data_IF_760616455516
#
_entry.id   IF_760616455516
#
_cell.length_a   1.000
_cell.length_b   1.000
_cell.length_c   1.000
_cell.angle_alpha   90.00
_cell.angle_beta   90.00
_cell.angle_gamma   90.00
#
_symmetry.space_group_name_H-M   'P 1'
#
loop_
_entity.id
_entity.type
_entity.pdbx_description
1 polymer ?
#
# COMPACT_ATOMS: atom_id res chain seq x y z
N UNK A 1 -10.04 -21.67 -49.00
CA UNK A 1 -9.65 -20.87 -47.75
C UNK A 1 -9.17 -22.08 -46.90
N UNK A 2 -8.11 -21.89 -46.49
CA UNK A 2 -7.00 -22.47 -45.93
C UNK A 2 -7.58 -23.14 -44.19
N UNK A 3 -7.81 -24.38 -44.01
CA UNK A 3 -8.19 -24.76 -42.21
C UNK A 3 -7.23 -24.40 -41.29
N UNK A 4 -5.62 -24.21 -41.97
CA UNK A 4 -4.68 -23.69 -40.80
C UNK A 4 -4.74 -22.38 -40.19
N UNK A 5 -5.65 -21.34 -41.15
CA UNK A 5 -5.44 -20.26 -40.69
C UNK A 5 -6.80 -20.26 -39.31
N UNK A 6 -7.79 -20.97 -38.86
CA UNK A 6 -8.01 -21.42 -38.50
C UNK A 6 -7.92 -21.60 -37.41
N UNK A 7 -7.04 -22.53 -36.71
CA UNK A 7 -6.81 -23.04 -36.01
C UNK A 7 -5.46 -22.69 -35.00
N UNK A 8 -5.23 -21.51 -35.24
CA UNK A 8 -4.32 -20.08 -35.08
C UNK A 8 -4.93 -19.20 -33.83
N UNK A 9 -6.17 -19.04 -34.60
CA UNK A 9 -7.50 -18.21 -33.67
C UNK A 9 -7.78 -18.62 -32.56
N UNK A 10 -7.65 -19.78 -32.80
CA UNK A 10 -8.38 -20.67 -31.20
C UNK A 10 -7.39 -20.67 -30.21
N UNK A 11 -5.97 -20.50 -30.41
CA UNK A 11 -4.69 -20.85 -29.24
C UNK A 11 -4.61 -19.36 -29.03
N UNK A 12 -5.56 -18.28 -29.27
CA UNK A 12 -5.75 -17.47 -28.29
C UNK A 12 -6.95 -17.49 -27.35
N UNK A 13 -7.31 -18.75 -26.44
CA UNK A 13 -8.17 -19.04 -25.90
C UNK A 13 -7.02 -18.33 -23.90
N UNK A 14 -7.47 -17.10 -24.06
CA UNK A 14 -8.27 -16.53 -22.94
C UNK A 14 -7.88 -17.36 -22.15
N UNK A 15 -6.38 -17.62 -21.03
CA UNK A 15 -5.82 -17.43 -19.67
C UNK A 15 -6.94 -16.69 -19.29
N UNK A 16 -8.33 -17.07 -19.29
CA UNK A 16 -9.56 -16.11 -17.34
C UNK A 16 -7.71 -16.95 -16.06
N UNK A 17 -6.86 -15.42 -16.05
CA UNK A 17 -6.46 -15.88 -14.82
C UNK A 17 -7.63 -16.02 -13.34
N UNK A 18 -7.88 -16.62 -12.54
CA UNK A 18 -7.98 -16.37 -11.55
C UNK A 18 -7.99 -14.43 -10.85
N UNK A 19 -8.33 -14.12 -10.42
CA UNK A 19 -7.86 -12.64 -9.92
C UNK A 19 -7.77 -12.65 -8.11
N UNK A 20 -7.61 -11.77 -7.59
CA UNK A 20 -7.84 -11.68 -6.05
C UNK A 20 -8.59 -10.56 -6.13
N UNK A 21 -9.13 -10.66 -5.33
CA UNK A 21 -9.70 -9.11 -4.65
C UNK A 21 -10.12 -9.39 -3.33
N UNK A 22 -10.29 -8.24 -2.53
CA UNK A 22 -10.29 -7.38 -1.21
C UNK A 22 -11.90 -7.01 -0.70
N UNK A 23 -12.56 -7.81 0.20
CA UNK A 23 -13.57 -7.66 0.45
C UNK A 23 -13.69 -6.43 1.54
N UNK A 24 -13.72 -5.12 0.86
CA UNK A 24 -13.44 -3.69 1.56
C UNK A 24 -14.75 -3.60 2.74
N UNK A 25 -15.64 -3.85 2.28
CA UNK A 25 -16.99 -3.82 3.34
C UNK A 25 -17.04 -4.53 4.14
N UNK A 26 -16.46 -5.95 3.99
CA UNK A 26 -16.30 -7.14 5.61
C UNK A 26 -15.31 -6.34 6.49
N UNK A 27 -14.26 -6.13 5.51
CA UNK A 27 -12.89 -5.44 6.55
C UNK A 27 -13.34 -4.15 7.18
N UNK A 28 -14.22 -2.99 6.64
CA UNK A 28 -14.75 -2.10 7.37
C UNK A 28 -15.53 -2.66 8.41
N UNK A 29 -16.65 -3.77 7.90
CA UNK A 29 -17.12 -3.54 8.97
C UNK A 29 -16.13 -4.32 10.34
N UNK A 30 -15.21 -5.25 10.15
CA UNK A 30 -15.11 -6.06 11.26
C UNK A 30 -14.04 -4.97 12.19
N UNK A 31 -13.82 -3.80 11.44
CA UNK A 31 -12.86 -2.78 12.32
C UNK A 31 -13.71 -1.49 12.66
N UNK A 32 -15.27 -1.70 12.94
CA UNK A 32 -15.92 -0.61 13.30
C UNK A 32 -16.38 0.41 12.59
N UNK A 33 -16.65 -0.16 11.09
CA UNK A 33 -17.33 0.69 10.06
C UNK A 33 -16.45 1.81 9.48
N UNK A 34 -16.29 1.49 7.94
CA UNK A 34 -15.67 2.86 7.35
C UNK A 34 -16.92 4.43 7.93
N UNK A 35 -16.35 5.24 9.08
CA UNK A 35 -17.56 6.15 9.25
C UNK A 35 -16.60 7.61 9.05
N UNK A 36 -15.42 7.49 9.20
CA UNK A 36 -13.92 8.27 9.68
C UNK A 36 -14.10 9.60 8.52
N UNK A 37 -13.20 10.13 8.34
CA UNK A 37 -12.60 10.83 6.78
C UNK A 37 -13.34 10.48 5.76
N UNK A 38 -14.63 10.94 5.79
CA UNK A 38 -15.62 11.17 4.77
C UNK A 38 -16.12 9.71 4.14
N UNK A 39 -15.83 8.42 5.12
CA UNK A 39 -15.89 6.98 4.57
C UNK A 39 -14.93 6.77 4.55
N UNK A 40 -13.46 6.82 4.52
CA UNK A 40 -12.29 6.91 4.09
C UNK A 40 -11.37 6.00 5.23
N UNK A 41 -12.12 5.92 6.70
CA UNK A 41 -11.52 5.81 7.59
C UNK A 41 -12.48 4.72 8.64
N UNK A 42 -11.77 3.91 9.61
CA UNK A 42 -12.51 3.30 10.45
C UNK A 42 -11.98 3.65 11.67
N UNK A 43 -12.75 3.97 12.98
CA UNK A 43 -11.63 4.49 14.46
C UNK A 43 -12.12 3.11 15.27
N UNK A 44 -11.15 2.55 15.99
CA UNK A 44 -11.32 2.02 16.90
C UNK A 44 -10.70 2.37 18.60
N UNK A 45 -10.90 1.50 19.31
CA UNK A 45 -9.77 1.60 20.39
C UNK A 45 -9.44 0.22 20.73
N UNK A 46 -7.58 -0.11 21.14
CA UNK A 46 -6.93 -1.07 21.06
C UNK A 46 -6.01 -0.50 22.12
N UNK A 47 -5.51 -1.21 23.05
CA UNK A 47 -5.00 -1.20 24.56
C UNK A 47 -5.10 -0.16 25.02
N UNK A 48 -6.23 0.75 25.23
CA UNK A 48 -6.31 1.91 25.88
C UNK A 48 -6.05 3.21 24.98
N UNK A 49 -6.06 3.21 23.92
CA UNK A 49 -5.31 4.12 23.12
C UNK A 49 -6.23 4.12 21.55
N UNK A 50 -6.38 5.16 21.01
CA UNK A 50 -7.33 5.18 19.70
C UNK A 50 -6.48 5.22 18.58
N UNK A 51 -6.88 4.37 17.71
CA UNK A 51 -6.17 4.21 16.36
C UNK A 51 -7.42 4.38 15.21
N UNK A 52 -6.74 4.97 14.31
CA UNK A 52 -7.80 4.91 12.56
C UNK A 52 -7.18 4.33 11.87
N UNK A 53 -7.47 3.53 11.68
CA UNK A 53 -7.31 2.74 9.94
C UNK A 53 -8.27 3.26 9.02
N UNK A 54 -7.19 3.41 7.44
CA UNK A 54 -7.46 3.35 6.45
C UNK A 54 -8.10 2.82 5.34
N UNK A 55 -8.93 3.03 4.77
CA UNK A 55 -8.74 2.04 3.37
C UNK A 55 -7.94 2.04 2.38
N UNK A 56 -7.57 0.43 2.32
CA UNK A 56 -6.39 0.04 2.05
C UNK A 56 -6.41 0.80 0.27
N UNK A 57 -4.73 0.90 -0.18
CA UNK A 57 -4.75 0.36 -1.35
C UNK A 57 -4.20 -0.49 -1.89
N UNK A 58 -4.79 -0.58 -2.81
CA UNK A 58 -4.84 -1.86 -3.57
C UNK A 58 -4.38 -2.19 -5.45
N UNK A 59 -3.32 -2.17 -5.34
CA UNK A 59 -2.21 -1.89 -6.48
C UNK A 59 -2.53 -4.10 -7.39
N UNK A 60 -3.07 -3.70 -8.56
CA UNK A 60 -2.87 -5.27 -9.39
C UNK A 60 -1.43 -5.79 -9.65
N UNK A 61 -1.33 -7.03 -10.18
CA UNK A 61 -0.07 -7.37 -10.53
C UNK A 61 -0.06 -7.99 -12.16
N UNK A 62 1.01 -7.67 -12.76
CA UNK A 62 0.49 -8.37 -14.13
C UNK A 62 0.12 -9.79 -14.38
N UNK A 63 0.41 -10.09 -13.61
CA UNK A 63 0.28 -12.05 -13.23
C UNK A 63 -1.39 -11.85 -12.70
N UNK A 64 -1.65 -11.34 -11.96
CA UNK A 64 -3.30 -11.50 -11.27
C UNK A 64 -3.24 -11.50 -10.19
N UNK A 65 -2.10 -11.42 -9.24
CA UNK A 65 -1.58 -11.05 -7.93
C UNK A 65 -1.96 -9.50 -7.27
N UNK A 66 -2.26 -9.11 -6.25
CA UNK A 66 -2.65 -7.54 -5.50
C UNK A 66 -1.22 -7.47 -4.64
N UNK A 67 -0.98 -6.18 -4.37
CA UNK A 67 -0.23 -5.60 -3.43
C UNK A 67 -1.28 -4.50 -2.53
N UNK A 68 -1.25 -4.90 -1.46
CA UNK A 68 -1.82 -4.10 -0.32
C UNK A 68 -1.38 -3.49 0.19
N UNK A 69 -1.17 -2.26 0.80
CA UNK A 69 -0.72 -1.56 1.50
C UNK A 69 -2.22 -0.66 2.05
N UNK A 70 -1.81 -0.70 3.49
CA UNK A 70 -2.84 -0.40 4.33
C UNK A 70 -2.32 0.76 5.46
N UNK A 71 -2.42 2.13 5.48
CA UNK A 71 -2.38 3.05 6.60
C UNK A 71 -2.98 2.71 8.05
N UNK A 72 -2.82 2.93 9.26
CA UNK A 72 -2.93 2.52 10.63
C UNK A 72 -2.48 3.84 11.74
N UNK A 73 -3.01 4.83 11.64
CA UNK A 73 -2.85 6.30 12.64
C UNK A 73 -3.15 6.01 14.13
N UNK A 74 -2.29 5.85 14.74
CA UNK A 74 -2.51 6.31 16.64
C UNK A 74 -2.56 7.95 16.69
N UNK A 75 -4.02 8.29 17.03
CA UNK A 75 -4.47 9.44 17.24
C UNK A 75 -4.32 9.98 18.41
N UNK A 76 -3.71 10.95 18.76
CA UNK A 76 -2.82 11.68 19.71
C UNK A 76 -3.65 12.51 20.46
N UNK A 77 -5.05 13.13 19.43
CA UNK A 77 -5.73 14.13 20.45
C UNK A 77 -5.87 15.48 19.53
N UNK A 78 -6.32 16.22 20.08
CA UNK A 78 -6.61 17.66 19.23
C UNK A 78 -5.80 18.70 18.86
N UNK A 79 -4.16 18.52 20.01
CA UNK A 79 -3.45 18.99 19.93
C UNK A 79 -2.14 18.88 19.29
N UNK A 80 -2.04 17.09 18.77
CA UNK A 80 -1.11 16.16 18.58
C UNK A 80 -1.20 15.59 17.02
N UNK A 81 0.26 16.16 16.59
CA UNK A 81 0.22 15.21 15.18
C UNK A 81 0.33 13.48 15.23
N UNK A 82 -0.51 12.77 14.93
CA UNK A 82 -0.67 11.67 14.78
C UNK A 82 0.38 11.03 14.09
N UNK A 83 0.84 9.78 14.96
CA UNK A 83 2.49 8.48 14.16
C UNK A 83 1.30 8.03 13.44
N UNK A 84 1.74 7.52 12.40
CA UNK A 84 1.82 7.12 11.28
C UNK A 84 2.30 5.51 11.39
N UNK A 85 1.52 4.69 11.01
CA UNK A 85 2.40 3.36 10.45
C UNK A 85 1.28 2.94 9.16
N UNK A 86 2.21 1.72 8.31
CA UNK A 86 1.53 0.94 7.82
C UNK A 86 1.78 -0.77 7.33
N UNK A 87 1.13 -1.95 6.58
CA UNK A 87 1.01 -2.32 6.78
C UNK A 87 1.10 -2.77 5.12
N UNK A 88 1.69 -3.27 4.51
CA UNK A 88 1.94 -4.20 3.44
C UNK A 88 2.04 -5.18 3.30
N UNK A 89 1.13 -6.16 1.93
CA UNK A 89 1.02 -7.49 2.02
C UNK A 89 0.76 -7.91 0.45
N UNK A 90 1.79 -8.57 -0.07
CA UNK A 90 1.40 -9.36 -1.30
C UNK A 90 0.71 -10.43 -1.21
N UNK A 91 -0.28 -10.53 -2.67
CA UNK A 91 -0.91 -11.78 -2.88
C UNK A 91 -0.64 -12.26 -3.99
N UNK A 92 -0.51 -13.68 -4.50
CA UNK A 92 -0.33 -14.54 -5.17
C UNK A 92 -2.34 -14.39 -6.48
N UNK A 93 -1.90 -14.56 -7.22
CA UNK A 93 -3.62 -14.81 -7.90
C UNK A 93 -4.34 -16.00 -7.39
N UNK A 94 -3.69 -16.88 -6.90
CA UNK A 94 -4.33 -17.76 -6.27
C UNK A 94 -4.67 -17.37 -4.56
N UNK A 95 -4.66 -16.28 -4.12
CA UNK A 95 -4.93 -15.70 -2.55
C UNK A 95 -4.03 -16.14 -1.64
N UNK A 96 -2.61 -16.62 -2.18
CA UNK A 96 -1.53 -17.20 -1.30
C UNK A 96 -1.12 -15.73 -1.28
N UNK A 97 -0.83 -15.76 0.56
CA UNK A 97 0.11 -14.64 1.52
C UNK A 97 1.83 -14.59 0.53
N UNK A 98 2.05 -14.04 -0.58
CA UNK A 98 3.59 -14.28 -0.60
C UNK A 98 4.58 -13.61 -0.28
N UNK A 99 4.31 -12.50 -0.06
CA UNK A 99 5.23 -11.26 1.11
C UNK A 99 4.04 -10.33 2.22
N UNK A 100 4.88 -9.91 3.18
CA UNK A 100 4.12 -9.04 4.49
C UNK A 100 5.13 -8.15 4.83
N UNK A 101 5.24 -6.78 5.19
CA UNK A 101 6.13 -5.84 6.33
C UNK A 101 5.14 -5.34 6.38
N UNK A 102 5.93 -4.67 7.33
CA UNK A 102 5.05 -2.74 8.20
C UNK A 102 6.17 -1.95 8.57
N UNK A 103 5.78 -0.37 8.39
CA UNK A 103 6.64 0.06 8.98
C UNK A 103 5.58 0.85 10.38
N UNK A 104 6.72 1.99 11.28
CA UNK A 104 6.31 2.75 11.63
C UNK A 104 6.76 4.27 11.89
N UNK A 105 6.20 5.03 11.49
CA UNK A 105 6.45 6.32 11.14
C UNK A 105 6.28 7.66 12.36
N UNK A 106 7.57 7.40 13.37
CA UNK A 106 7.32 8.32 14.81
C UNK A 106 8.02 9.35 14.71
N UNK A 107 7.87 11.04 14.72
CA UNK A 107 8.65 11.86 14.98
C UNK A 107 10.22 12.21 13.60
N UNK A 108 9.87 11.66 12.77
CA UNK A 108 10.71 11.64 11.51
C UNK A 108 11.19 10.53 11.44
N UNK A 109 11.60 9.28 12.52
CA UNK A 109 12.05 8.23 12.25
C UNK A 109 11.30 7.23 11.78
N UNK A 110 11.50 6.15 10.89
CA UNK A 110 11.02 5.38 10.65
C UNK A 110 11.80 3.82 10.88
N UNK A 111 10.98 3.00 11.50
CA UNK A 111 10.98 1.81 11.99
C UNK A 111 10.11 0.90 11.24
N UNK A 112 11.56 0.06 10.23
CA UNK A 112 10.55 -1.24 9.91
C UNK A 112 11.06 -2.45 9.93
N UNK A 113 10.20 -3.76 10.07
CA UNK A 113 10.17 -4.31 10.12
C UNK A 113 10.56 -5.09 9.07
N UNK A 114 11.51 -6.32 8.64
CA UNK A 114 12.13 -7.12 7.88
C UNK A 114 10.69 -7.53 6.98
N UNK A 115 11.22 -7.72 5.24
CA UNK A 115 10.23 -8.57 4.87
C UNK A 115 10.50 -9.77 4.75
N UNK A 116 9.51 -10.55 5.18
CA UNK A 116 8.82 -12.01 5.15
C UNK A 116 8.34 -11.96 3.60
N UNK A 117 8.73 -13.20 3.84
CA UNK A 117 8.52 -14.04 2.08
C UNK A 117 7.83 -15.41 2.63
N UNK A 118 6.84 -15.76 1.67
CA UNK A 118 6.45 -17.32 1.45
C UNK A 118 7.67 -17.84 0.88
N UNK A 119 8.00 -19.04 1.49
CA UNK A 119 8.82 -19.84 0.93
C UNK A 119 8.07 -20.54 -0.37
N UNK A 120 7.91 -19.92 -1.70
CA UNK A 120 7.02 -20.61 -2.92
C UNK A 120 7.09 -21.80 -2.91
N UNK A 121 5.77 -22.50 -3.85
CA UNK A 121 6.05 -23.77 -4.17
C UNK A 121 6.97 -24.27 -4.57
N UNK A 122 8.22 -23.41 -4.83
CA UNK A 122 9.88 -24.24 -5.17
C UNK A 122 10.47 -24.09 -4.70
N UNK A 123 10.50 -23.35 -3.26
CA UNK A 123 11.29 -24.19 -1.93
C UNK A 123 10.58 -24.71 -1.13
N UNK A 124 9.57 -25.05 -1.04
CA UNK A 124 9.02 -26.49 -0.48
C UNK A 124 8.96 -27.93 -1.55
N UNK A 125 9.36 -27.64 -2.73
CA UNK A 125 9.98 -28.72 -3.38
C UNK A 125 11.63 -29.46 -2.92
N UNK A 126 11.79 -28.07 -2.92
CA UNK A 126 13.47 -28.44 -2.33
C UNK A 126 13.83 -29.17 -1.13
N UNK A 127 13.03 -28.37 -0.29
CA UNK A 127 13.31 -29.03 1.35
C UNK A 127 12.69 -29.84 2.24
N UNK A 128 11.92 -30.60 1.38
CA UNK A 128 11.15 -32.04 1.72
C UNK A 128 10.20 -31.92 2.93
N UNK A 129 10.02 -30.44 3.22
CA UNK A 129 8.78 -30.12 4.40
C UNK A 129 7.37 -29.41 3.61
N UNK A 130 6.41 -30.77 4.37
CA UNK A 130 5.17 -30.18 4.17
C UNK A 130 4.74 -28.72 4.84
N UNK A 131 4.89 -27.82 4.27
CA UNK A 131 4.21 -26.89 4.00
C UNK A 131 2.45 -26.69 4.78
N UNK A 132 2.35 -26.32 5.91
CA UNK A 132 0.62 -26.27 6.74
C UNK A 132 0.26 -25.61 5.72
N UNK A 133 -1.01 -25.47 5.67
CA UNK A 133 -1.89 -24.95 4.49
C UNK A 133 -1.46 -23.06 4.20
N UNK A 134 -1.83 -22.76 3.47
CA UNK A 134 -1.70 -21.31 2.97
C UNK A 134 -2.02 -20.16 4.45
N UNK A 135 -2.95 -20.27 5.20
CA UNK A 135 -3.24 -20.24 6.63
C UNK A 135 -1.86 -19.91 7.58
N UNK A 136 -1.73 -21.28 7.99
CA UNK A 136 -0.38 -21.37 8.34
C UNK A 136 0.62 -20.89 8.61
N UNK A 137 1.06 -20.51 7.09
CA UNK A 137 2.25 -19.83 6.70
C UNK A 137 2.03 -18.69 6.13
N UNK A 138 0.96 -17.89 6.46
CA UNK A 138 0.01 -16.71 6.58
C UNK A 138 0.58 -16.05 7.98
N UNK A 139 -0.02 -16.93 9.00
CA UNK A 139 0.16 -16.86 10.25
C UNK A 139 1.18 -16.69 10.71
N UNK A 140 2.20 -17.45 10.41
CA UNK A 140 3.59 -17.31 10.48
C UNK A 140 4.46 -16.19 9.51
N UNK A 141 4.22 -15.87 8.59
CA UNK A 141 4.80 -14.64 8.28
C UNK A 141 4.30 -13.13 8.95
N UNK A 142 2.78 -13.17 9.38
CA UNK A 142 2.63 -12.18 10.36
C UNK A 142 3.50 -11.99 11.61
N UNK A 143 3.45 -13.42 12.22
CA UNK A 143 4.43 -13.22 13.60
C UNK A 143 5.58 -12.75 13.50
N UNK A 144 6.61 -13.40 12.36
CA UNK A 144 7.54 -12.97 11.69
C UNK A 144 8.12 -11.60 11.45
N UNK A 145 7.23 -10.91 11.05
CA UNK A 145 6.97 -9.42 10.95
C UNK A 145 6.38 -8.74 12.40
N UNK A 146 5.21 -9.17 12.58
CA UNK A 146 5.26 -8.12 13.82
C UNK A 146 6.29 -8.64 15.13
N UNK A 147 6.79 -9.66 15.19
CA UNK A 147 8.26 -9.86 16.35
C UNK A 147 9.28 -8.97 15.06
N UNK A 148 9.71 -9.00 14.10
CA UNK A 148 10.80 -8.15 13.87
C UNK A 148 10.87 -6.35 14.01
N UNK A 149 9.50 -6.20 14.21
CA UNK A 149 9.09 -4.98 14.14
C UNK A 149 8.95 -4.34 15.98
N UNK A 150 8.23 -5.22 16.27
CA UNK A 150 8.60 -5.58 17.57
C UNK A 150 10.00 -5.13 18.58
N UNK A 151 10.81 -5.83 18.26
CA UNK A 151 12.39 -6.42 18.77
C UNK A 151 13.16 -4.84 18.26
N UNK A 152 13.00 -4.26 16.70
CA UNK A 152 13.00 -3.05 16.33
C UNK A 152 12.89 -1.93 16.89
N UNK A 153 10.93 -1.71 17.57
CA UNK A 153 10.40 -1.12 18.24
C UNK A 153 11.61 -0.56 19.57
N UNK A 154 11.84 -1.38 20.37
CA UNK A 154 12.12 -1.43 21.57
C UNK A 154 13.74 -1.62 21.60
N UNK A 155 14.47 -1.29 20.62
CA UNK A 155 15.96 -0.63 20.67
C UNK A 155 15.78 0.95 20.01
N UNK A 156 14.48 1.60 20.12
CA UNK A 156 14.47 2.99 19.56
C UNK A 156 14.01 3.43 21.27
N UNK A 157 13.90 2.54 22.72
CA UNK A 157 13.68 2.72 23.72
C UNK A 157 12.13 3.70 23.70
N UNK A 158 11.37 3.55 22.83
CA UNK A 158 10.04 4.00 22.65
C UNK A 158 9.12 4.01 23.96
N UNK A 159 9.03 4.86 24.43
CA UNK A 159 8.14 4.78 25.87
C UNK A 159 6.26 4.95 25.77
N UNK A 160 5.61 6.00 24.30
CA UNK A 160 4.58 6.60 24.69
C UNK A 160 3.55 5.23 25.02
N UNK A 161 2.37 4.66 25.55
CA UNK A 161 2.08 3.57 25.42
C UNK A 161 1.21 3.41 24.05
N UNK A 162 0.83 4.60 22.94
CA UNK A 162 0.17 4.24 21.90
C UNK A 162 1.09 3.85 20.97
N UNK A 163 2.19 4.08 21.12
CA UNK A 163 3.37 4.05 20.39
C UNK A 163 3.64 2.40 20.23
N UNK A 164 3.99 2.00 21.89
CA UNK A 164 4.46 1.08 22.07
C UNK A 164 3.75 -0.11 21.57
N UNK A 165 2.01 0.00 21.56
CA UNK A 165 1.06 -0.91 21.10
C UNK A 165 1.19 -0.75 19.54
N UNK A 166 1.65 -0.19 18.90
CA UNK A 166 1.51 0.02 17.46
C UNK A 166 2.19 -1.78 16.93
N UNK A 167 2.60 -2.34 16.62
CA UNK A 167 3.40 -3.40 16.21
C UNK A 167 2.01 -4.26 16.71
N UNK A 168 1.00 -4.10 17.90
CA UNK A 168 0.01 -5.31 18.14
C UNK A 168 -1.33 -4.57 17.28
N UNK A 169 -1.38 -3.45 17.22
CA UNK A 169 -2.35 -2.60 16.37
C UNK A 169 -2.35 -3.03 15.01
N UNK A 170 -1.44 -3.33 14.36
CA UNK A 170 -0.90 -3.53 13.07
C UNK A 170 -1.43 -4.87 12.81
N UNK A 171 -0.76 -5.92 13.55
CA UNK A 171 -1.11 -7.11 13.75
C UNK A 171 -2.80 -7.63 13.65
N UNK A 172 -3.24 -6.93 14.79
CA UNK A 172 -5.23 -6.66 14.86
C UNK A 172 -5.47 -6.54 13.63
N UNK A 173 -4.56 -5.40 12.74
CA UNK A 173 -5.41 -4.94 11.04
C UNK A 173 -5.09 -6.22 10.02
N UNK A 174 -3.71 -6.73 10.06
CA UNK A 174 -3.23 -7.58 9.38
C UNK A 174 -4.61 -9.00 9.85
N UNK A 175 -4.78 -9.07 10.76
CA UNK A 175 -5.72 -10.46 11.16
C UNK A 175 -6.84 -9.89 10.47
N UNK A 176 -7.48 -9.15 10.47
CA UNK A 176 -8.89 -8.76 10.32
C UNK A 176 -8.67 -8.17 8.23
N UNK A 177 -7.80 -7.70 7.38
CA UNK A 177 -7.59 -7.84 6.21
C UNK A 177 -7.46 -9.42 5.57
N UNK A 178 -6.43 -10.24 6.09
CA UNK A 178 -5.98 -11.39 5.67
C UNK A 178 -7.49 -12.50 5.22
N UNK A 179 -8.62 -12.53 6.18
CA UNK A 179 -9.92 -13.09 5.48
C UNK A 179 -10.32 -12.47 4.90
N UNK A 180 -10.42 -11.22 4.39
CA UNK A 180 -11.25 -10.21 3.42
C UNK A 180 -10.71 -10.87 2.40
N UNK A 181 -9.34 -10.93 1.96
CA UNK A 181 -8.83 -11.35 0.56
C UNK A 181 -9.46 -12.89 0.20
N UNK A 182 -9.67 -12.88 -1.29
CA UNK A 182 -10.46 -14.07 -1.81
C UNK A 182 -10.32 -13.88 -3.14
N UNK A 183 -10.21 -15.36 -3.76
CA UNK A 183 -10.37 -15.23 -4.99
C UNK A 183 -11.22 -15.36 -6.08
N UNK A 184 -11.04 -14.84 -6.83
CA UNK A 184 -12.36 -13.92 -7.96
C UNK A 184 -11.95 -14.70 -9.22
N UNK A 185 -13.08 -16.12 -9.54
CA UNK A 185 -12.88 -16.45 -10.54
C UNK A 185 -12.89 -16.55 -12.00
N UNK A 186 -13.79 -14.95 -12.05
CA UNK A 186 -14.32 -14.10 -12.99
C UNK A 186 -13.44 -13.17 -13.11
N UNK A 187 -12.62 -12.93 -14.06
CA UNK A 187 -11.55 -11.69 -13.92
C UNK A 187 -12.35 -10.34 -14.30
N UNK A 188 -13.51 -10.55 -14.66
CA UNK A 188 -14.28 -9.24 -15.26
C UNK A 188 -14.88 -8.65 -14.13
N UNK A 189 -14.71 -9.23 -13.12
CA UNK A 189 -15.53 -8.38 -11.98
C UNK A 189 -14.76 -7.76 -10.88
N UNK A 190 -13.35 -7.88 -11.25
CA UNK A 190 -12.50 -7.17 -10.07
C UNK A 190 -12.75 -5.79 -10.39
N UNK A 191 -13.11 -5.13 -9.60
CA UNK A 191 -13.29 -3.56 -9.05
C UNK A 191 -12.94 -2.74 -10.16
N UNK A 192 -14.32 -1.96 -10.33
CA UNK A 192 -13.32 -0.64 -11.39
C UNK A 192 -12.46 -0.02 -10.78
N UNK A 193 -11.56 0.64 -11.92
CA UNK A 193 -10.52 1.54 -11.41
C UNK A 193 -11.50 2.57 -11.85
N UNK A 194 -11.67 3.39 -10.23
CA UNK A 194 -12.06 5.28 -10.52
C UNK A 194 -10.79 5.68 -11.43
N UNK A 195 -11.42 5.64 -12.88
CA UNK A 195 -10.59 6.60 -13.51
C UNK A 195 -10.94 8.14 -12.80
N UNK A 196 -9.76 8.63 -12.99
CA UNK A 196 -9.86 10.51 -12.56
C UNK A 196 -10.65 10.85 -13.33
N UNK A 197 -11.68 11.64 -12.64
CA UNK A 197 -13.18 12.01 -14.09
C UNK A 197 -12.31 13.26 -14.63
N UNK A 198 -12.27 13.19 -15.86
CA UNK A 198 -11.79 14.49 -16.65
C UNK A 198 -12.78 15.57 -16.48
N UNK A 199 -12.42 16.49 -15.35
CA UNK A 199 -13.68 17.71 -15.87
C UNK A 199 -14.11 18.15 -17.16
N UNK A 200 -14.99 18.53 -17.65
CA UNK A 200 -15.78 18.79 -18.76
C UNK A 200 -14.87 20.13 -19.64
N UNK A 201 -14.73 19.87 -20.18
CA UNK A 201 -14.53 20.82 -21.54
C UNK A 201 -15.79 22.10 -21.49
N UNK A 202 -15.15 23.59 -21.02
CA UNK A 202 -15.92 24.66 -21.80
C UNK A 202 -14.88 25.68 -22.22
N UNK A 203 -14.86 25.77 -23.49
CA UNK A 203 -14.02 26.87 -24.34
C UNK A 203 -14.34 28.48 -23.94
N UNK A 204 -13.72 29.42 -23.42
CA UNK A 204 -13.81 30.47 -23.32
C UNK A 204 -12.41 31.05 -23.72
N UNK A 205 -12.51 32.20 -24.80
CA UNK A 205 -11.16 32.42 -25.58
C UNK A 205 -11.04 33.41 -25.36
N UNK A 206 -9.52 33.87 -25.10
CA UNK A 206 -8.55 35.16 -26.28
C UNK A 206 -7.61 35.36 -25.32
N UNK A 207 -6.50 36.41 -26.13
CA UNK A 207 -5.63 35.92 -26.67
C UNK A 207 -3.79 36.34 -26.34
N UNK A 208 -3.41 35.97 -27.48
CA UNK A 208 -1.60 35.70 -26.97
C UNK A 208 -1.06 36.77 -27.02
N UNK A 209 0.17 37.47 -26.84
CA UNK A 209 1.18 38.30 -27.00
C UNK A 209 2.52 37.61 -26.78
N UNK A 210 3.35 37.22 -28.10
CA UNK A 210 4.40 37.03 -27.82
C UNK A 210 5.72 37.73 -27.58
N UNK A 211 7.21 36.63 -27.49
CA UNK A 211 8.35 36.88 -27.75
C UNK A 211 9.29 35.74 -27.12
N UNK A 212 9.35 34.42 -27.85
CA UNK A 212 10.69 34.35 -28.45
C UNK A 212 11.83 33.61 -27.89
N UNK A 213 13.19 33.23 -28.50
CA UNK A 213 13.54 31.59 -28.09
C UNK A 213 14.75 31.37 -27.52
N UNK A 214 14.59 30.22 -26.71
CA UNK A 214 15.49 28.84 -26.78
C UNK A 214 16.72 29.13 -25.63
N UNK A 215 17.37 28.00 -25.64
CA UNK A 215 17.74 26.55 -26.04
C UNK A 215 17.76 25.33 -25.07
N UNK A 216 17.15 24.29 -25.72
CA UNK A 216 17.00 23.24 -25.64
C UNK A 216 18.16 22.21 -25.06
N UNK A 217 18.15 21.17 -24.41
CA UNK A 217 18.26 19.80 -23.68
C UNK A 217 18.09 19.33 -22.27
N UNK A 218 17.59 18.29 -22.43
CA UNK A 218 18.04 16.93 -22.65
C UNK A 218 16.70 16.07 -22.37
N UNK A 219 15.78 15.14 -23.23
CA UNK A 219 15.19 14.13 -22.92
C UNK A 219 16.05 13.24 -22.91
N UNK A 220 15.85 12.30 -22.13
CA UNK A 220 16.18 10.71 -21.85
C UNK A 220 14.92 9.90 -21.75
N UNK A 221 15.18 8.43 -21.62
CA UNK A 221 14.15 8.01 -22.36
C UNK A 221 12.67 7.15 -21.71
N UNK A 222 11.72 6.90 -22.51
CA UNK A 222 10.45 6.00 -21.75
C UNK A 222 11.01 5.07 -21.22
N UNK A 223 10.50 4.50 -20.06
CA UNK A 223 10.77 3.10 -19.69
C UNK A 223 10.90 3.16 -18.31
N UNK A 224 10.49 4.70 -17.27
CA UNK A 224 10.96 4.43 -15.65
C UNK A 224 9.69 4.59 -15.13
N UNK A 225 9.28 3.18 -14.15
CA UNK A 225 7.85 3.90 -13.68
C UNK A 225 8.20 4.57 -12.35
N UNK A 226 8.35 6.02 -12.25
CA UNK A 226 7.76 6.44 -11.31
C UNK A 226 7.35 6.04 -9.77
N UNK A 227 8.19 5.46 -8.93
CA UNK A 227 7.69 5.12 -7.61
C UNK A 227 8.10 6.52 -6.97
N UNK A 228 6.85 7.46 -6.52
CA UNK A 228 6.60 8.22 -6.04
C UNK A 228 7.17 7.89 -4.28
N UNK A 229 8.01 8.02 -4.02
CA UNK A 229 8.97 7.76 -2.53
C UNK A 229 8.20 8.96 -1.53
N UNK A 230 7.03 8.74 -0.96
CA UNK A 230 6.86 10.42 0.08
C UNK A 230 7.80 10.34 0.38
N UNK A 231 8.62 11.68 0.34
CA UNK A 231 9.79 12.48 1.12
C UNK A 231 10.29 13.23 0.56
N UNK A 232 10.11 14.05 -0.54
CA UNK A 232 11.00 15.40 -0.51
C UNK A 232 10.66 16.40 0.24
N UNK A 233 11.45 17.08 0.97
CA UNK A 233 11.23 18.52 2.13
C UNK A 233 10.78 19.51 1.22
N UNK A 234 10.01 20.19 2.32
CA UNK A 234 9.99 22.01 0.84
C UNK A 234 10.93 22.42 1.17
N UNK A 235 11.54 23.24 -0.32
CA UNK A 235 11.86 23.84 -0.59
C UNK A 235 12.20 25.00 0.08
N UNK A 236 13.33 25.05 1.17
CA UNK A 236 13.44 26.51 2.12
C UNK A 236 13.57 28.01 0.92
N UNK A 237 12.54 28.61 1.04
CA UNK A 237 12.07 30.16 0.96
C UNK A 237 13.66 31.14 1.08
N UNK A 238 13.66 31.79 0.40
CA UNK A 238 15.00 32.74 0.78
C UNK A 238 15.18 33.71 1.81
N UNK A 239 16.21 33.41 2.45
CA UNK A 239 16.57 34.58 3.26
C UNK A 239 17.42 35.51 2.70
N UNK A 240 17.00 36.61 2.29
CA UNK A 240 17.93 37.62 2.04
C UNK A 240 19.01 38.21 3.56
N UNK A 241 20.06 38.07 3.84
CA UNK A 241 20.85 38.70 4.54
C UNK A 241 20.59 40.05 4.88
N UNK A 242 20.20 40.02 6.08
CA UNK A 242 20.09 41.52 6.63
C UNK A 242 21.81 42.11 6.51
N UNK A 243 22.12 43.16 6.23
CA UNK A 243 22.76 44.44 6.28
C UNK A 243 23.56 44.50 7.88
N UNK A 244 24.45 44.47 8.03
CA UNK A 244 24.87 45.46 9.41
C UNK A 244 24.83 46.63 9.26
N UNK A 245 23.99 47.78 10.04
CA UNK A 245 25.11 49.43 10.76
C UNK A 245 24.35 49.18 12.15
N UNK A 246 25.88 49.71 13.14
CA UNK A 246 25.67 50.32 14.20
C UNK A 246 26.22 51.62 13.32
N UNK A 247 26.66 52.72 14.41
CA UNK A 247 26.04 52.63 15.48
C UNK A 247 24.75 53.56 16.08
#
# INVERSE_FOLDING_TARGET
MNLRSFALLILLATTARAGVEVDLDALGKSLGGWNKEKGKAAEYKFSESEYRSYKPEISRSPDGGIFISMRVDHVRGMFSADDHASLEMSFSPEGTLLSAQAYISIQERRISSDMFRSAGKQAAGAAGQVVGGTVAQAAKIGSDVFGSLAGKLLRENVTEPGRVAFPAALRHNYNMLYPCVHVVKDPLKALPVEEPQAAGATVATTPVKPVEPEPAKKTAPEGMIEVRTFGEPPKEGGQKPAEQAKP
#
